data_IF_462398092166
#
_entry.id   IF_462398092166
#
_cell.length_a   1.000
_cell.length_b   1.000
_cell.length_c   1.000
_cell.angle_alpha   90.00
_cell.angle_beta   90.00
_cell.angle_gamma   90.00
#
_symmetry.space_group_name_H-M   'P 1'
#
loop_
_entity.id
_entity.type
_entity.pdbx_description
1 polymer ?
#
# COMPACT_ATOMS: atom_id res chain seq x y z
N UNK A 1 42.85 -29.39 10.64
CA UNK A 1 41.30 -29.28 11.51
C UNK A 1 40.43 -28.27 10.89
N UNK A 2 39.77 -28.02 10.24
CA UNK A 2 38.59 -26.86 9.76
C UNK A 2 37.55 -26.35 10.78
N UNK A 3 37.45 -25.91 11.25
CA UNK A 3 36.46 -25.86 11.88
C UNK A 3 35.76 -24.88 11.44
N UNK A 4 34.52 -25.47 10.54
CA UNK A 4 33.35 -25.50 9.93
C UNK A 4 32.15 -24.42 10.34
N UNK A 5 32.67 -23.45 11.06
CA UNK A 5 31.68 -22.46 11.76
C UNK A 5 29.91 -22.56 10.78
N UNK A 6 29.29 -23.63 11.47
CA UNK A 6 28.00 -23.43 10.49
C UNK A 6 27.13 -22.35 10.59
N UNK A 7 26.35 -22.14 9.29
CA UNK A 7 25.39 -20.73 9.26
C UNK A 7 24.04 -20.87 10.36
N UNK A 8 24.22 -19.56 11.24
CA UNK A 8 23.04 -19.33 11.77
C UNK A 8 21.89 -19.15 10.73
N UNK A 9 21.19 -20.09 10.19
CA UNK A 9 19.68 -19.99 9.72
C UNK A 9 18.92 -20.57 10.51
N UNK A 10 18.42 -19.57 11.34
CA UNK A 10 16.90 -19.51 10.57
C UNK A 10 16.16 -18.70 11.83
N UNK A 11 16.29 -17.06 11.35
CA UNK A 11 14.95 -16.32 11.80
C UNK A 11 13.95 -16.06 10.69
N UNK A 12 13.41 -17.28 10.23
CA UNK A 12 12.01 -17.54 10.12
C UNK A 12 11.44 -16.93 11.21
N UNK A 13 10.97 -15.66 10.98
CA UNK A 13 10.32 -14.92 12.02
C UNK A 13 8.88 -15.93 11.48
N UNK A 14 7.95 -16.45 12.82
CA UNK A 14 6.83 -17.04 12.07
C UNK A 14 6.19 -15.17 11.56
N UNK A 15 5.36 -15.44 10.34
CA UNK A 15 4.72 -14.72 10.31
C UNK A 15 3.49 -14.34 11.64
N UNK A 16 3.26 -13.25 11.83
CA UNK A 16 2.43 -12.44 12.81
C UNK A 16 1.14 -12.91 11.98
N UNK A 17 -0.15 -12.90 12.80
CA UNK A 17 -1.54 -12.88 12.34
C UNK A 17 -1.78 -11.09 12.33
N UNK A 18 -2.45 -10.89 11.06
CA UNK A 18 -2.29 -9.90 10.46
C UNK A 18 -3.39 -9.01 11.72
N UNK A 19 -3.81 -9.83 12.82
CA UNK A 19 -4.69 -9.55 13.93
C UNK A 19 -3.69 -8.78 14.98
N UNK A 20 -2.43 -9.38 15.40
CA UNK A 20 -1.06 -9.19 15.78
C UNK A 20 -0.49 -7.71 15.62
N UNK A 21 -0.93 -7.34 14.68
CA UNK A 21 0.09 -6.06 13.89
C UNK A 21 -0.02 -5.11 14.59
N UNK A 22 1.21 -4.36 15.06
CA UNK A 22 1.01 -2.72 15.28
C UNK A 22 0.49 -1.85 13.99
N UNK A 23 -0.23 -0.68 14.53
CA UNK A 23 -0.26 0.47 13.69
C UNK A 23 0.93 0.74 12.77
N UNK A 24 2.15 0.65 13.54
CA UNK A 24 3.01 1.40 12.42
C UNK A 24 3.20 -0.25 11.28
N UNK A 25 3.17 -1.08 11.96
CA UNK A 25 3.71 -2.61 10.69
C UNK A 25 2.72 -2.54 9.34
N UNK A 26 1.26 -2.10 10.00
CA UNK A 26 -0.06 -1.91 8.94
C UNK A 26 0.00 -0.84 8.17
N UNK A 27 0.66 0.45 8.34
CA UNK A 27 0.57 1.54 8.37
C UNK A 27 2.05 1.53 6.99
N UNK A 28 3.00 0.70 7.33
CA UNK A 28 3.94 0.38 6.12
C UNK A 28 3.64 -0.25 5.37
N UNK A 29 3.41 -1.22 5.35
CA UNK A 29 2.59 -2.42 4.48
C UNK A 29 1.41 -1.32 3.36
N UNK A 30 0.44 -0.53 4.27
CA UNK A 30 -0.05 0.58 3.22
C UNK A 30 0.55 0.94 2.46
N UNK A 31 1.53 2.19 3.18
CA UNK A 31 2.79 2.83 2.38
C UNK A 31 3.35 1.78 1.38
N UNK A 32 3.74 0.57 1.66
CA UNK A 32 4.45 0.06 0.49
C UNK A 32 3.49 -0.45 -1.12
N UNK A 33 2.34 -0.35 -0.72
CA UNK A 33 0.68 -0.68 -1.20
C UNK A 33 1.02 0.32 -2.02
N UNK A 34 0.83 1.13 -1.47
CA UNK A 34 0.27 2.65 -2.10
C UNK A 34 1.77 3.21 -3.52
N UNK A 35 3.12 3.33 -2.54
CA UNK A 35 3.93 3.26 -3.63
C UNK A 35 3.91 2.12 -4.94
N UNK A 36 3.63 0.80 -4.53
CA UNK A 36 3.81 -0.03 -5.54
C UNK A 36 2.61 0.01 -6.96
N UNK A 37 1.58 0.69 -5.91
CA UNK A 37 0.34 1.33 -6.86
C UNK A 37 0.45 2.79 -7.84
N UNK A 38 1.35 3.63 -7.22
CA UNK A 38 2.09 4.47 -7.86
C UNK A 38 3.13 4.11 -9.00
N UNK A 39 4.05 3.52 -8.81
CA UNK A 39 4.60 2.63 -9.77
C UNK A 39 4.22 1.53 -11.05
N UNK A 40 3.01 0.78 -10.59
CA UNK A 40 2.70 0.11 -11.22
C UNK A 40 2.17 1.17 -12.53
N UNK A 41 1.22 2.21 -11.39
CA UNK A 41 0.66 3.44 -12.58
C UNK A 41 1.31 3.83 -14.01
N UNK A 42 2.42 4.18 -13.13
CA UNK A 42 3.56 5.25 -13.88
C UNK A 42 3.82 4.28 -15.15
N UNK A 43 4.19 2.24 -14.84
CA UNK A 43 4.78 1.98 -16.10
C UNK A 43 3.43 1.87 -16.82
N UNK A 44 1.89 1.58 -16.75
CA UNK A 44 0.97 1.32 -17.38
C UNK A 44 1.18 2.32 -18.52
N UNK A 45 0.95 3.89 -17.87
CA UNK A 45 1.17 4.96 -18.47
C UNK A 45 2.63 5.41 -19.62
N UNK A 46 3.71 4.49 -19.04
CA UNK A 46 4.93 4.60 -20.09
C UNK A 46 4.74 3.21 -21.05
N UNK A 47 3.67 2.07 -21.04
CA UNK A 47 3.10 1.29 -21.68
C UNK A 47 2.61 1.73 -23.10
N UNK A 48 1.48 2.57 -22.61
CA UNK A 48 0.22 3.32 -23.20
C UNK A 48 1.54 4.27 -24.67
N UNK A 49 2.52 4.77 -23.89
CA UNK A 49 3.38 5.28 -24.62
C UNK A 49 4.11 4.73 -25.82
N UNK A 50 4.90 3.29 -25.39
CA UNK A 50 5.15 2.53 -26.10
C UNK A 50 4.56 2.05 -27.06
N UNK A 51 2.81 1.70 -26.67
CA UNK A 51 2.01 1.50 -27.88
C UNK A 51 1.11 2.29 -28.72
N UNK A 52 1.44 4.06 -27.86
CA UNK A 52 1.14 5.07 -29.29
C UNK A 52 2.44 4.72 -29.89
N UNK A 53 3.98 4.58 -29.81
CA UNK A 53 4.64 4.39 -30.53
C UNK A 53 5.27 3.05 -31.54
N UNK A 54 3.98 2.29 -31.28
CA UNK A 54 4.23 0.99 -32.51
C UNK A 54 5.22 0.19 -31.54
N UNK A 55 5.77 -0.01 -30.39
CA UNK A 55 6.57 -0.75 -29.84
C UNK A 55 6.07 -1.48 -28.68
N UNK A 56 5.05 -1.85 -28.42
CA UNK A 56 4.40 -2.81 -27.41
C UNK A 56 3.94 -4.33 -27.79
N UNK A 57 4.94 -5.20 -27.26
CA UNK A 57 4.57 -6.27 -27.32
C UNK A 57 3.18 -6.45 -26.43
N UNK A 58 2.17 -6.93 -27.10
CA UNK A 58 0.93 -7.20 -26.09
C UNK A 58 0.92 -8.26 -25.02
N UNK A 59 1.03 -7.92 -23.86
CA UNK A 59 0.63 -8.27 -22.52
C UNK A 59 -0.86 -7.56 -21.94
N UNK A 60 -1.28 -8.74 -21.92
CA UNK A 60 -2.67 -8.97 -20.89
C UNK A 60 -3.24 -7.71 -20.11
N UNK A 61 -4.91 -7.34 -20.67
CA UNK A 61 -5.28 -6.58 -19.62
C UNK A 61 -5.17 -6.81 -18.13
N UNK A 62 -4.04 -5.61 -17.68
CA UNK A 62 -3.82 -5.63 -16.77
C UNK A 62 -5.20 -5.83 -15.35
N UNK A 63 -5.66 -7.02 -14.55
CA UNK A 63 -6.72 -6.52 -13.67
C UNK A 63 -6.84 -5.13 -12.86
N UNK A 64 -7.94 -4.74 -12.62
CA UNK A 64 -7.94 -3.61 -11.67
C UNK A 64 -7.50 -3.82 -10.56
N UNK A 65 -6.20 -3.12 -10.10
CA UNK A 65 -5.20 -3.31 -9.45
C UNK A 65 -6.44 -3.46 -7.63
N UNK A 66 -5.61 -4.80 -7.12
CA UNK A 66 -6.94 -4.75 -5.95
C UNK A 66 -6.95 -3.64 -5.06
N UNK A 67 -6.01 -2.74 -4.99
CA UNK A 67 -5.78 -1.42 -4.26
C UNK A 67 -6.64 -0.35 -4.55
N UNK A 68 -7.09 -0.31 -6.21
CA UNK A 68 -8.00 0.32 -6.80
C UNK A 68 -9.57 -0.20 -6.39
N UNK A 69 -9.85 -1.68 -6.39
CA UNK A 69 -10.98 -2.07 -5.48
C UNK A 69 -11.16 -2.30 -4.00
N UNK A 70 -10.16 -1.73 -3.88
CA UNK A 70 -10.11 -1.64 -2.19
C UNK A 70 -10.58 -0.29 -1.99
N UNK A 71 -10.32 0.73 -2.55
CA UNK A 71 -10.55 1.93 -2.31
C UNK A 71 -11.46 2.41 -3.41
N UNK A 72 -12.51 1.85 -3.90
CA UNK A 72 -13.64 1.94 -4.06
C UNK A 72 -14.85 1.25 -3.16
N UNK A 73 -14.31 0.54 -2.50
CA UNK A 73 -15.44 0.07 -1.67
C UNK A 73 -15.18 0.81 -0.12
N UNK A 74 -14.12 1.46 0.01
CA UNK A 74 -13.86 2.02 1.62
C UNK A 74 -14.85 3.63 1.22
N UNK A 75 -14.93 3.71 2.74
CA UNK A 75 -15.77 5.17 2.99
C UNK A 75 -15.40 6.26 2.12
N UNK A 76 -16.05 6.69 1.25
CA UNK A 76 -15.27 7.93 0.72
C UNK A 76 -14.28 9.16 1.50
N UNK A 77 -14.76 9.58 2.88
CA UNK A 77 -13.67 9.71 3.59
C UNK A 77 -12.71 9.49 4.26
N UNK A 78 -12.44 8.26 4.17
CA UNK A 78 -11.97 7.18 4.40
C UNK A 78 -10.49 7.09 3.10
N UNK A 79 -10.91 7.20 2.04
CA UNK A 79 -10.59 6.93 0.58
C UNK A 79 -10.04 8.40 0.40
N UNK A 80 -10.21 9.16 0.81
CA UNK A 80 -9.81 10.80 0.62
C UNK A 80 -8.61 10.72 1.47
N UNK A 81 -8.97 10.53 2.79
CA UNK A 81 -7.65 10.42 3.89
C UNK A 81 -6.44 9.44 3.45
N UNK A 82 -6.68 8.39 3.07
CA UNK A 82 -5.78 7.88 2.48
C UNK A 82 -5.00 8.17 0.92
N UNK A 83 -5.95 8.74 0.08
CA UNK A 83 -4.90 9.34 -0.86
C UNK A 83 -4.02 10.51 -0.30
N UNK A 84 -4.58 11.18 0.31
CA UNK A 84 -3.89 12.28 1.07
C UNK A 84 -2.72 12.23 1.64
N UNK A 85 -2.78 11.20 2.46
CA UNK A 85 -1.82 11.17 3.04
C UNK A 85 -0.51 10.30 2.15
N UNK A 86 -0.76 9.05 1.11
CA UNK A 86 -0.17 8.06 0.81
C UNK A 86 0.06 8.56 -0.53
N UNK A 87 -0.48 9.16 -1.53
CA UNK A 87 -0.51 9.32 -2.90
C UNK A 87 0.37 10.92 -2.88
N UNK A 88 -0.84 11.89 -2.04
CA UNK A 88 -0.33 13.70 -2.03
C UNK A 88 0.68 14.19 -1.63
N UNK A 89 1.05 12.88 0.01
CA UNK A 89 1.82 13.27 0.77
C UNK A 89 1.49 14.89 1.47
N UNK A 90 0.33 15.63 1.52
CA UNK A 90 -0.50 16.96 1.83
C UNK A 90 -1.10 16.31 3.14
N UNK A 91 0.25 16.80 4.42
CA UNK A 91 0.28 16.78 5.61
C UNK A 91 -0.25 17.72 6.05
N UNK A 92 -0.44 19.17 5.60
CA UNK A 92 -0.81 20.44 5.77
C UNK A 92 -2.74 20.62 5.85
N UNK A 93 -3.12 19.79 4.52
CA UNK A 93 -4.36 19.68 4.28
C UNK A 93 -4.91 18.60 5.45
N UNK A 94 -4.91 17.58 5.73
CA UNK A 94 -4.56 16.89 7.14
C UNK A 94 -4.98 17.77 8.39
N UNK A 95 -3.64 18.51 8.82
CA UNK A 95 -4.04 19.48 10.02
C UNK A 95 -5.09 20.92 9.95
N UNK A 96 -4.99 20.83 8.72
CA UNK A 96 -6.23 21.87 8.66
C UNK A 96 -7.95 21.07 8.93
N UNK A 97 -8.50 20.05 8.72
CA UNK A 97 -9.78 19.34 9.06
C UNK A 97 -9.54 18.50 9.97
N UNK A 98 -8.52 18.25 10.85
CA UNK A 98 -8.30 17.42 12.37
C UNK A 98 -7.57 17.51 12.94
N UNK A 99 -7.89 17.76 13.74
CA UNK A 99 -7.02 17.41 15.44
C UNK A 99 -6.53 16.72 15.55
N UNK A 100 -5.15 16.33 15.86
CA UNK A 100 -4.30 15.28 15.94
C UNK A 100 -4.32 14.11 16.43
N UNK A 101 -5.31 13.99 17.40
CA UNK A 101 -5.87 13.05 17.78
C UNK A 101 -7.09 12.42 17.27
N UNK A 102 -7.79 13.29 16.71
CA UNK A 102 -8.92 12.80 15.82
C UNK A 102 -8.13 11.87 14.33
N UNK A 103 -7.30 12.52 13.88
CA UNK A 103 -6.71 11.95 12.58
C UNK A 103 -6.50 10.65 12.66
N UNK A 104 -5.20 10.59 13.75
CA UNK A 104 -4.92 9.65 14.20
C UNK A 104 -5.85 7.96 14.46
N UNK A 105 -7.08 8.68 15.11
CA UNK A 105 -7.91 7.73 15.23
C UNK A 105 -8.90 7.18 13.79
N UNK A 106 -9.14 7.93 12.94
CA UNK A 106 -9.83 8.15 11.74
C UNK A 106 -8.75 7.47 10.66
N UNK A 107 -7.00 7.53 10.87
CA UNK A 107 -6.25 6.63 10.20
C UNK A 107 -6.13 5.55 10.38
N UNK A 108 -6.24 5.37 11.83
CA UNK A 108 -6.43 3.50 12.02
C UNK A 108 -7.47 2.88 11.47
N UNK A 109 -8.44 3.15 11.31
CA UNK A 109 -9.78 3.05 11.10
C UNK A 109 -9.78 3.08 9.55
N UNK A 110 -9.35 3.47 8.92
CA UNK A 110 -9.08 3.83 7.41
C UNK A 110 -8.25 2.39 7.35
N UNK A 111 -6.85 2.37 7.87
CA UNK A 111 -5.74 1.12 7.44
C UNK A 111 -6.56 0.18 7.96
N UNK A 112 -7.42 -0.04 8.99
CA UNK A 112 -7.60 -1.41 9.09
C UNK A 112 -8.82 -1.71 8.41
N UNK A 113 -9.53 -0.65 8.03
CA UNK A 113 -10.80 -1.29 6.87
C UNK A 113 -9.90 -1.66 5.81
N UNK A 114 -9.17 -0.94 5.41
CA UNK A 114 -7.99 -0.86 4.08
C UNK A 114 -7.70 -2.49 3.89
N UNK A 115 -7.22 -3.19 5.21
CA UNK A 115 -6.54 -4.45 5.13
C UNK A 115 -7.87 -5.42 5.25
N UNK A 116 -8.49 -5.66 5.82
CA UNK A 116 -9.61 -6.37 6.10
C UNK A 116 -10.69 -6.33 4.20
N UNK A 117 -10.73 -5.46 3.78
CA UNK A 117 -11.11 -5.34 2.80
C UNK A 117 -10.25 -5.83 0.82
N UNK A 118 -8.81 -5.65 1.69
CA UNK A 118 -7.92 -6.68 0.51
C UNK A 118 -7.48 -8.11 0.62
N UNK A 119 -8.72 -8.44 2.16
CA UNK A 119 -8.25 -9.88 2.44
C UNK A 119 -6.89 -10.11 3.00
N UNK A 120 -6.08 -9.64 3.54
CA UNK A 120 -4.56 -9.52 4.42
C UNK A 120 -4.73 -9.71 5.78
#
# INVERSE_FOLDING_TARGET
>A
MDDIRKPKRSLRKKLKNPSEWSFVEKKSLVSFLFLYHKASKLNSQKEKVYETLGLSNKMDDLPISSIERALSLLEPKYTKLLIKEFIDNDRNWIKKYWSKSTYYKNMHKAIDQFIIILNL
#
